data_IF_156196031357
#
_entry.id   IF_156196031357
#
_cell.length_a   1.000
_cell.length_b   1.000
_cell.length_c   1.000
_cell.angle_alpha   90.00
_cell.angle_beta   90.00
_cell.angle_gamma   90.00
#
_symmetry.space_group_name_H-M   'P 1'
#
loop_
_entity.id
_entity.type
_entity.pdbx_description
1 polymer ?
#
# COMPACT_ATOMS: atom_id res chain seq x y z
N UNK A 1 28.43 24.61 46.78
CA UNK A 1 28.38 23.92 45.89
C UNK A 1 26.92 23.67 45.24
N UNK A 2 25.65 24.01 46.30
CA UNK A 2 24.15 23.66 45.87
C UNK A 2 23.70 24.98 45.26
N UNK A 3 24.21 26.06 45.49
CA UNK A 3 23.78 27.28 44.58
C UNK A 3 24.41 27.42 42.96
N UNK A 4 26.21 26.88 42.77
CA UNK A 4 26.38 26.28 41.53
C UNK A 4 25.75 25.26 40.38
N UNK A 5 25.52 24.43 41.20
CA UNK A 5 24.56 23.23 40.51
C UNK A 5 23.51 24.12 40.38
N UNK A 6 22.62 25.15 40.90
CA UNK A 6 21.46 25.38 40.71
C UNK A 6 21.18 26.50 39.32
N UNK A 7 22.20 27.41 39.75
CA UNK A 7 22.58 27.92 38.48
C UNK A 7 22.90 27.59 37.24
N UNK A 8 24.09 26.12 37.13
CA UNK A 8 24.32 25.00 35.81
C UNK A 8 22.99 24.80 34.99
N UNK A 9 22.55 24.39 36.39
CA UNK A 9 20.85 23.55 36.06
C UNK A 9 20.07 24.49 34.63
N UNK A 10 19.85 25.73 35.67
CA UNK A 10 19.15 27.10 34.65
C UNK A 10 19.66 27.58 33.73
N UNK A 11 21.50 27.23 33.04
CA UNK A 11 21.67 27.77 32.09
C UNK A 11 21.26 26.41 31.25
N UNK A 12 21.34 25.55 31.26
CA UNK A 12 21.22 24.45 30.45
C UNK A 12 19.73 24.12 29.77
N UNK A 13 18.70 25.33 31.04
CA UNK A 13 17.00 24.77 30.57
C UNK A 13 17.16 26.02 29.26
N UNK A 14 17.86 26.64 29.06
CA UNK A 14 17.91 28.26 28.03
C UNK A 14 18.49 27.55 26.91
N UNK A 15 18.61 26.30 26.44
CA UNK A 15 18.95 26.01 24.92
C UNK A 15 18.27 24.71 24.47
N UNK A 16 16.61 25.65 24.40
CA UNK A 16 15.97 24.86 23.42
C UNK A 16 15.86 26.12 21.93
N UNK A 17 17.01 25.48 21.14
CA UNK A 17 16.67 25.63 19.64
C UNK A 17 15.65 24.68 18.99
N UNK A 18 14.73 25.59 18.75
CA UNK A 18 13.29 25.35 18.08
C UNK A 18 13.54 25.46 16.73
N UNK A 19 14.28 24.63 15.98
CA UNK A 19 13.74 24.81 14.36
C UNK A 19 13.26 25.03 13.83
N UNK A 20 12.01 26.13 13.60
CA UNK A 20 11.27 26.21 13.10
C UNK A 20 11.51 27.18 12.10
N UNK A 21 10.76 26.12 10.93
CA UNK A 21 10.90 26.55 9.68
C UNK A 21 10.38 28.28 9.18
N UNK A 22 10.98 29.66 8.91
CA UNK A 22 11.05 30.59 9.10
C UNK A 22 10.51 31.05 7.34
N UNK A 23 9.18 30.51 7.31
CA UNK A 23 9.12 31.13 5.40
C UNK A 23 8.55 32.31 5.34
N UNK A 24 8.50 33.14 4.56
CA UNK A 24 8.44 34.19 4.26
C UNK A 24 7.27 34.26 3.50
N UNK A 25 5.79 34.76 3.52
CA UNK A 25 4.39 35.43 2.73
C UNK A 25 4.46 36.35 2.54
N UNK A 26 4.07 37.09 1.25
CA UNK A 26 3.68 38.60 0.57
C UNK A 26 2.67 39.37 1.86
N UNK A 27 1.16 38.04 1.93
CA UNK A 27 0.57 38.79 2.75
C UNK A 27 -0.56 37.34 3.60
N UNK A 28 -1.52 37.73 4.61
CA UNK A 28 -2.30 36.83 5.02
C UNK A 28 -2.85 36.11 4.14
N UNK A 29 -3.32 36.65 3.03
CA UNK A 29 -3.93 35.37 2.46
C UNK A 29 -2.95 34.07 1.96
N UNK A 30 -2.13 34.73 1.29
CA UNK A 30 -1.22 33.70 0.93
C UNK A 30 -0.33 32.74 1.99
N UNK A 31 -0.48 33.04 3.42
CA UNK A 31 -0.18 31.62 4.31
C UNK A 31 -1.68 31.38 4.94
N UNK A 32 -2.28 31.74 4.49
CA UNK A 32 -4.01 31.06 4.60
C UNK A 32 -3.70 29.84 3.51
N UNK A 33 -3.62 30.16 2.69
CA UNK A 33 -3.51 29.48 1.67
C UNK A 33 -2.61 28.31 0.99
N UNK A 34 -1.54 28.81 1.43
CA UNK A 34 -0.20 27.91 2.17
C UNK A 34 -0.83 26.74 3.33
N UNK A 35 -1.45 27.19 4.62
CA UNK A 35 -1.95 26.52 5.16
C UNK A 35 -2.84 25.33 5.10
N UNK A 36 -4.30 25.90 4.57
CA UNK A 36 -4.72 24.71 3.72
C UNK A 36 -4.79 24.29 2.92
N UNK A 37 -3.68 24.53 2.05
CA UNK A 37 -3.05 23.55 0.96
C UNK A 37 -2.21 22.00 2.17
N UNK A 38 -0.95 23.19 2.32
CA UNK A 38 -0.81 21.88 4.41
C UNK A 38 -1.48 20.84 4.36
N UNK A 39 -2.72 20.85 4.98
CA UNK A 39 -3.25 20.49 5.93
C UNK A 39 -4.26 19.70 4.28
N UNK A 40 -4.74 19.83 3.46
CA UNK A 40 -5.06 18.49 2.17
C UNK A 40 -4.34 17.61 1.72
N UNK A 41 -2.76 18.43 2.05
CA UNK A 41 -1.45 16.84 1.40
C UNK A 41 -1.19 16.30 2.50
N UNK A 42 -1.28 14.89 1.95
CA UNK A 42 -0.91 13.98 3.28
C UNK A 42 0.44 13.71 3.07
N UNK A 43 1.63 13.03 4.12
CA UNK A 43 2.68 12.70 3.99
C UNK A 43 2.71 10.96 3.47
N UNK A 44 3.29 10.82 2.54
CA UNK A 44 3.03 9.16 2.14
C UNK A 44 4.19 8.17 2.38
N UNK A 45 5.11 8.81 3.58
CA UNK A 45 5.79 8.36 4.67
C UNK A 45 5.24 8.29 6.19
N UNK A 46 4.34 8.43 6.26
CA UNK A 46 3.82 9.14 7.64
C UNK A 46 2.93 8.15 8.05
N UNK A 47 2.58 8.15 9.15
CA UNK A 47 1.00 7.39 9.25
C UNK A 47 -0.47 8.48 9.27
N UNK A 48 -0.48 8.51 8.24
CA UNK A 48 -1.89 9.11 7.87
C UNK A 48 -1.94 10.55 8.52
N UNK A 49 -0.41 10.99 8.34
CA UNK A 49 -0.52 12.74 8.67
C UNK A 49 -0.37 13.74 7.34
N UNK A 50 -1.15 15.35 8.35
CA UNK A 50 -0.93 16.30 6.60
C UNK A 50 0.74 16.23 6.81
N UNK A 51 1.07 17.15 5.72
CA UNK A 51 2.42 17.54 5.43
C UNK A 51 2.47 18.95 7.08
N UNK A 52 1.35 19.31 7.35
CA UNK A 52 1.38 20.34 8.18
C UNK A 52 1.37 20.16 9.30
N UNK A 53 1.47 19.18 9.56
CA UNK A 53 1.35 18.47 11.57
C UNK A 53 2.61 17.48 11.73
N UNK A 54 3.10 16.66 10.07
CA UNK A 54 4.06 15.92 10.32
C UNK A 54 5.43 16.57 10.38
N UNK A 55 5.97 16.10 11.57
CA UNK A 55 7.87 17.03 11.49
C UNK A 55 8.70 15.69 10.78
N UNK A 56 8.50 14.66 10.03
CA UNK A 56 9.21 14.19 8.96
C UNK A 56 10.13 14.75 8.22
N UNK A 57 11.07 14.49 7.66
CA UNK A 57 12.05 14.98 6.85
C UNK A 57 11.24 15.38 5.07
N UNK A 58 10.60 14.59 4.74
CA UNK A 58 9.68 14.32 3.70
C UNK A 58 8.53 15.52 3.62
N UNK A 59 8.13 15.55 5.06
CA UNK A 59 6.95 16.61 4.99
C UNK A 59 7.70 17.98 4.82
N UNK A 60 8.78 18.14 5.17
CA UNK A 60 9.21 19.36 5.14
C UNK A 60 9.72 20.07 3.98
N UNK A 61 10.40 18.71 3.09
CA UNK A 61 10.58 19.10 1.58
C UNK A 61 9.46 19.04 0.78
N UNK A 62 8.14 18.39 1.35
CA UNK A 62 6.82 18.71 0.18
C UNK A 62 6.41 20.08 0.80
N UNK A 63 6.26 20.71 2.19
CA UNK A 63 6.27 21.81 2.47
C UNK A 63 6.98 22.86 1.04
N UNK A 64 8.07 22.88 1.45
CA UNK A 64 9.31 23.41 0.57
C UNK A 64 8.50 23.65 -0.74
N UNK A 65 8.76 22.68 -1.32
CA UNK A 65 8.19 22.20 -2.73
C UNK A 65 6.69 22.96 -2.48
N UNK A 66 5.39 22.96 -1.96
CA UNK A 66 4.32 23.89 -1.79
C UNK A 66 4.68 25.69 -2.01
N UNK A 67 5.50 25.54 -0.95
CA UNK A 67 5.38 27.24 -0.55
C UNK A 67 6.55 27.64 -2.12
N UNK A 68 7.44 27.15 -2.78
CA UNK A 68 8.26 27.08 -4.22
C UNK A 68 6.85 27.35 -5.20
N UNK A 69 6.11 26.55 -5.51
CA UNK A 69 5.53 26.47 -6.21
C UNK A 69 3.70 27.60 -6.14
N UNK A 70 3.99 28.15 -5.24
CA UNK A 70 3.50 29.10 -4.56
C UNK A 70 3.57 30.91 -4.95
N UNK A 71 4.91 30.81 -4.76
CA UNK A 71 5.72 31.74 -5.15
C UNK A 71 5.61 32.06 -6.83
N UNK A 72 5.70 30.78 -7.16
CA UNK A 72 5.61 30.73 -9.07
C UNK A 72 4.28 31.07 -9.28
N UNK A 73 3.57 31.20 -8.39
CA UNK A 73 1.56 31.94 -9.13
C UNK A 73 0.82 30.58 -9.36
N UNK A 74 1.81 29.57 -8.65
CA UNK A 74 0.35 28.52 -9.41
C UNK A 74 -0.70 28.43 -8.48
N UNK A 75 -1.74 28.08 -9.39
CA UNK A 75 -3.53 28.18 -8.38
C UNK A 75 -2.88 26.47 -7.73
N UNK A 76 -3.93 27.00 -6.45
CA UNK A 76 -4.29 25.34 -5.62
C UNK A 76 -4.44 24.24 -6.18
N UNK A 77 -4.85 24.47 -7.66
CA UNK A 77 -5.66 23.06 -8.39
C UNK A 77 -4.42 22.39 -9.23
N UNK A 78 -3.44 23.45 -9.40
CA UNK A 78 -1.91 22.81 -10.08
C UNK A 78 -1.19 22.40 -9.22
N UNK A 79 -0.76 23.20 -7.98
CA UNK A 79 -0.05 22.74 -7.17
C UNK A 79 -0.25 21.17 -6.49
N UNK A 80 -1.53 21.03 -6.28
CA UNK A 80 -2.13 19.26 -6.27
C UNK A 80 -2.19 18.17 -7.12
N UNK A 81 -2.21 18.71 -8.21
CA UNK A 81 -2.05 18.25 -9.57
C UNK A 81 -0.34 18.09 -9.83
N UNK A 82 0.15 19.04 -9.63
CA UNK A 82 2.22 18.63 -9.73
C UNK A 82 2.26 17.70 -8.06
N UNK A 83 1.81 17.81 -6.98
CA UNK A 83 2.03 16.85 -5.98
C UNK A 83 1.84 15.72 -6.87
N UNK A 84 0.64 15.00 -6.90
CA UNK A 84 -0.03 13.98 -7.42
C UNK A 84 0.55 13.42 -8.73
N UNK A 85 1.15 14.25 -9.64
CA UNK A 85 1.88 13.54 -10.55
C UNK A 85 3.39 13.57 -10.22
N UNK A 86 4.15 14.02 -9.34
CA UNK A 86 5.27 13.47 -8.87
C UNK A 86 5.60 12.49 -7.93
N UNK A 87 4.52 12.66 -6.68
CA UNK A 87 4.24 11.67 -5.58
C UNK A 87 3.37 10.63 -5.26
N UNK A 88 1.88 10.60 -6.25
CA UNK A 88 1.02 9.42 -6.31
C UNK A 88 0.21 10.35 -6.02
N UNK A 89 -1.43 9.29 -5.84
CA UNK A 89 -2.49 9.66 -5.50
C UNK A 89 -2.43 10.10 -3.85
N UNK A 90 -1.69 9.41 -3.42
CA UNK A 90 -1.50 8.73 -1.99
C UNK A 90 -0.74 10.51 -0.87
N UNK A 91 -0.94 11.63 -1.57
CA UNK A 91 -0.06 12.66 -1.56
C UNK A 91 -1.28 13.50 -1.36
N UNK A 92 -2.49 13.46 -1.20
CA UNK A 92 -3.92 13.86 -1.45
C UNK A 92 -5.13 13.62 -0.59
N UNK A 93 -5.78 14.29 -0.10
CA UNK A 93 -6.79 13.68 0.84
C UNK A 93 -8.10 13.35 0.15
N UNK A 94 -7.95 14.08 -1.31
CA UNK A 94 -8.75 14.27 -2.49
C UNK A 94 -8.35 13.90 -3.20
N UNK A 95 -7.69 12.59 -3.65
CA UNK A 95 -7.17 12.22 -4.77
C UNK A 95 -8.31 12.46 -6.06
N UNK A 96 -7.67 12.90 -7.27
CA UNK A 96 -8.51 12.85 -8.42
C UNK A 96 -9.95 11.16 -8.84
N UNK A 97 -11.02 11.56 -9.58
CA UNK A 97 -11.60 10.42 -9.93
C UNK A 97 -11.24 9.80 -11.04
N UNK A 98 -10.56 8.61 -10.73
CA UNK A 98 -10.16 7.74 -12.17
C UNK A 98 -11.59 6.84 -12.50
N UNK A 99 -11.39 6.27 -13.83
CA UNK A 99 -12.14 5.43 -14.26
C UNK A 99 -12.76 4.45 -13.53
N UNK A 100 -11.57 3.58 -12.86
CA UNK A 100 -11.47 2.35 -12.02
C UNK A 100 -12.16 2.96 -10.96
N UNK A 101 -11.76 4.04 -10.20
CA UNK A 101 -12.55 4.35 -9.14
C UNK A 101 -14.37 4.53 -9.32
N UNK A 102 -14.82 5.00 -10.34
CA UNK A 102 -15.94 5.30 -10.59
C UNK A 102 -16.44 4.29 -10.83
N UNK A 103 -16.02 2.91 -11.80
CA UNK A 103 -16.95 1.60 -11.74
C UNK A 103 -16.79 1.39 -10.71
N UNK A 104 -15.97 1.29 -9.35
CA UNK A 104 -15.99 0.55 -8.29
C UNK A 104 -16.94 0.87 -7.00
N UNK A 105 -17.40 2.17 -7.36
CA UNK A 105 -18.69 2.70 -7.36
C UNK A 105 -20.22 2.59 -7.71
N UNK A 106 -19.98 2.32 -9.04
CA UNK A 106 -21.17 1.93 -9.94
C UNK A 106 -21.84 1.06 -9.76
N UNK A 107 -20.74 -0.39 -9.58
CA UNK A 107 -21.16 -1.61 -9.66
C UNK A 107 -21.63 -2.65 -8.34
N UNK A 108 -21.43 -1.92 -7.53
CA UNK A 108 -22.44 -1.73 -6.37
C UNK A 108 -24.50 -1.77 -6.34
N UNK A 109 -24.16 0.37 -6.87
CA UNK A 109 -25.50 0.51 -7.01
C UNK A 109 -26.23 -0.46 -8.20
N UNK A 110 -25.73 -0.80 -9.26
CA UNK A 110 -26.13 -1.77 -10.27
C UNK A 110 -26.81 -3.08 -9.71
N UNK A 111 -25.41 -3.57 -9.12
CA UNK A 111 -25.78 -4.73 -8.54
C UNK A 111 -27.15 -5.09 -7.90
N UNK A 112 -27.43 -3.57 -6.64
CA UNK A 112 -28.69 -3.52 -6.20
C UNK A 112 -30.26 -3.75 -6.89
N UNK A 113 -29.81 -2.83 -7.70
CA UNK A 113 -30.72 -2.40 -8.56
C UNK A 113 -30.73 -3.72 -10.04
N UNK A 114 -30.16 -4.54 -10.18
CA UNK A 114 -30.42 -5.43 -10.45
C UNK A 114 -31.19 -6.91 -9.84
N UNK A 115 -30.90 -7.02 -8.21
CA UNK A 115 -31.36 -8.04 -7.39
C UNK A 115 -32.88 -7.21 -6.91
N UNK A 116 -33.32 -5.59 -6.59
CA UNK A 116 -34.13 -5.47 -6.90
C UNK A 116 -35.51 -5.98 -8.11
N UNK A 117 -34.86 -5.64 -8.88
CA UNK A 117 -35.65 -5.99 -10.27
C UNK A 117 -35.88 -7.32 -10.49
N UNK A 118 -35.45 -8.28 -9.89
CA UNK A 118 -35.39 -9.74 -10.30
C UNK A 118 -36.27 -10.20 -8.63
N UNK A 119 -36.46 -9.29 -7.44
CA UNK A 119 -37.24 -9.71 -6.68
C UNK A 119 -38.61 -9.32 -7.27
N UNK A 120 -38.82 -7.91 -7.59
CA UNK A 120 -40.02 -7.53 -8.26
C UNK A 120 -40.43 -7.96 -9.50
N UNK A 121 -39.93 -8.21 -10.36
CA UNK A 121 -39.89 -9.50 -11.11
C UNK A 121 -40.28 -10.52 -11.30
N UNK A 122 -39.95 -11.49 -9.67
CA UNK A 122 -40.49 -12.50 -9.25
C UNK A 122 -41.62 -12.01 -9.08
N UNK A 123 -41.98 -11.84 -7.57
CA UNK A 123 -43.15 -11.42 -6.70
C UNK A 123 -44.43 -10.86 -8.16
N UNK A 124 -44.29 -10.09 -8.66
CA UNK A 124 -45.17 -9.86 -10.18
C UNK A 124 -45.54 -11.03 -11.01
N UNK A 125 -44.49 -12.25 -10.90
CA UNK A 125 -45.56 -13.91 -11.56
C UNK A 125 -46.03 -14.29 -9.92
N UNK A 126 -47.68 -14.18 -10.22
CA UNK A 126 -48.47 -14.48 -9.21
C UNK A 126 -48.26 -15.85 -9.15
N UNK A 127 -47.95 -16.86 -8.14
CA UNK A 127 -47.99 -17.55 -7.83
C UNK A 127 -49.43 -17.67 -7.73
N UNK A 128 -50.11 -18.65 -8.59
CA UNK A 128 -51.87 -19.04 -8.94
C UNK A 128 -51.98 -19.86 -7.48
N UNK A 129 -52.10 -19.25 -6.15
CA UNK A 129 -52.11 -20.16 -4.78
C UNK A 129 -53.95 -20.67 -5.45
N UNK A 130 -53.70 -21.46 -6.01
CA UNK A 130 -55.10 -22.48 -5.85
C UNK A 130 -55.21 -22.77 -4.59
N UNK A 131 -56.56 -22.40 -3.94
CA UNK A 131 -56.95 -22.41 -2.82
C UNK A 131 -57.43 -24.03 -2.75
N UNK A 132 -56.74 -24.88 -2.86
CA UNK A 132 -56.94 -26.42 -1.90
C UNK A 132 -57.39 -26.41 -0.54
N UNK A 133 -58.95 -26.93 -0.57
CA UNK A 133 -59.32 -27.12 0.81
C UNK A 133 -58.61 -27.70 1.64
N UNK A 134 -58.24 -27.13 2.68
CA UNK A 134 -56.86 -27.71 4.21
C UNK A 134 -57.57 -29.19 4.53
N UNK A 135 -56.90 -30.13 3.87
CA UNK A 135 -57.28 -31.56 4.63
C UNK A 135 -56.03 -31.43 6.03
N UNK A 136 -56.69 -31.65 7.04
CA UNK A 136 -56.09 -31.92 8.60
C UNK A 136 -55.37 -32.52 8.32
N UNK A 137 -53.76 -31.45 8.66
CA UNK A 137 -52.25 -31.87 9.06
C UNK A 137 -51.48 -32.04 7.96
N UNK A 138 -51.11 -31.64 7.52
CA UNK A 138 -49.65 -32.06 6.86
C UNK A 138 -48.81 -30.70 6.83
N UNK A 139 -47.85 -30.36 8.02
CA UNK A 139 -46.74 -29.34 7.71
C UNK A 139 -46.32 -29.69 6.35
N UNK A 140 -46.60 -28.38 5.64
CA UNK A 140 -45.17 -28.47 4.11
C UNK A 140 -44.20 -28.54 4.88
N UNK A 141 -43.12 -29.67 4.49
CA UNK A 141 -41.86 -29.79 4.99
C UNK A 141 -41.16 -29.43 3.36
N UNK A 142 -41.71 -27.45 3.80
CA UNK A 142 -40.53 -27.00 2.30
C UNK A 142 -39.18 -27.26 2.30
N UNK A 143 -39.07 -27.62 1.26
CA UNK A 143 -38.04 -28.75 0.69
C UNK A 143 -36.71 -27.70 1.23
N UNK A 144 -35.64 -28.05 2.47
CA UNK A 144 -35.04 -26.79 2.36
C UNK A 144 -33.91 -26.77 0.96
N UNK A 145 -33.58 -25.51 0.62
CA UNK A 145 -33.16 -25.51 -0.33
C UNK A 145 -31.66 -25.84 -0.51
N UNK A 146 -31.30 -27.02 -1.22
CA UNK A 146 -29.64 -28.29 -1.03
C UNK A 146 -29.25 -27.09 -1.09
N UNK A 147 -28.01 -27.62 -0.55
CA UNK A 147 -26.63 -27.12 -0.81
C UNK A 147 -26.15 -26.55 -1.89
N UNK A 148 -27.05 -26.94 -3.05
CA UNK A 148 -26.79 -26.82 -4.14
C UNK A 148 -26.74 -25.44 -4.98
N UNK A 149 -27.60 -24.96 -3.86
CA UNK A 149 -28.48 -22.90 -4.39
C UNK A 149 -26.76 -22.39 -4.25
N UNK A 150 -25.83 -22.83 -3.21
CA UNK A 150 -24.68 -22.31 -3.14
C UNK A 150 -23.66 -22.40 -3.98
N UNK A 151 -23.41 -23.33 -4.75
CA UNK A 151 -22.80 -23.81 -5.80
C UNK A 151 -21.94 -22.85 -6.54
N UNK A 152 -22.74 -22.07 -7.14
CA UNK A 152 -22.44 -21.29 -8.61
C UNK A 152 -21.89 -20.04 -7.29
N UNK A 153 -22.08 -19.57 -6.36
CA UNK A 153 -21.60 -18.11 -5.80
C UNK A 153 -20.39 -18.72 -5.04
N UNK A 154 -19.98 -19.93 -5.01
CA UNK A 154 -19.04 -20.73 -4.53
C UNK A 154 -18.06 -20.82 -5.41
N UNK A 155 -18.58 -21.00 -6.49
CA UNK A 155 -17.94 -21.12 -7.84
C UNK A 155 -17.15 -19.81 -8.27
N UNK A 156 -17.86 -18.66 -8.13
CA UNK A 156 -17.82 -17.55 -8.62
C UNK A 156 -16.77 -16.98 -7.79
N UNK A 157 -16.94 -16.88 -6.07
CA UNK A 157 -15.76 -16.33 -5.44
C UNK A 157 -14.48 -16.74 -5.45
N UNK A 158 -14.38 -18.62 -5.58
CA UNK A 158 -13.08 -19.11 -5.74
C UNK A 158 -12.50 -18.01 -7.19
N UNK A 159 -13.23 -18.43 -8.49
CA UNK A 159 -12.83 -17.71 -9.55
C UNK A 159 -12.43 -16.25 -8.98
N UNK A 160 -13.11 -15.45 -8.70
CA UNK A 160 -12.81 -14.44 -8.34
C UNK A 160 -11.51 -13.92 -7.50
N UNK A 161 -11.37 -14.97 -6.72
CA UNK A 161 -10.63 -14.74 -5.42
C UNK A 161 -9.33 -15.36 -6.31
N UNK A 162 -9.04 -16.40 -7.09
CA UNK A 162 -7.74 -16.75 -7.99
C UNK A 162 -7.63 -15.63 -8.63
N UNK A 163 -8.48 -15.12 -9.33
CA UNK A 163 -8.05 -14.07 -10.15
C UNK A 163 -7.52 -12.34 -9.59
N UNK A 164 -8.21 -12.47 -8.38
CA UNK A 164 -7.49 -10.87 -7.92
C UNK A 164 -6.24 -11.68 -7.08
N UNK A 165 -5.69 -12.59 -6.97
CA UNK A 165 -4.70 -13.53 -6.62
C UNK A 165 -3.39 -13.58 -7.45
N UNK A 166 -3.82 -13.87 -8.64
CA UNK A 166 -3.19 -13.99 -9.71
C UNK A 166 -2.67 -12.30 -10.14
N UNK A 167 -3.54 -11.06 -10.37
CA UNK A 167 -3.50 -9.68 -10.58
C UNK A 167 -2.06 -9.18 -9.67
N UNK A 168 -2.54 -9.53 -8.35
CA UNK A 168 -2.28 -8.88 -7.32
C UNK A 168 -1.08 -9.46 -6.22
N UNK A 169 -0.99 -10.88 -6.32
CA UNK A 169 0.06 -11.69 -5.63
C UNK A 169 1.13 -12.28 -6.28
N UNK A 170 2.18 -11.89 -5.49
CA UNK A 170 3.32 -12.10 -5.72
C UNK A 170 4.15 -13.67 -6.34
N UNK A 171 3.27 -13.79 -6.97
CA UNK A 171 3.48 -15.75 -7.15
C UNK A 171 4.79 -15.94 -7.91
N UNK A 172 5.18 -15.01 -8.43
CA UNK A 172 6.19 -14.65 -9.66
C UNK A 172 7.69 -14.76 -8.92
N UNK A 173 7.37 -13.62 -7.68
CA UNK A 173 8.73 -13.36 -6.89
C UNK A 173 8.80 -14.49 -5.67
N UNK A 174 7.86 -15.43 -5.66
CA UNK A 174 8.17 -16.67 -4.75
C UNK A 174 8.66 -17.74 -5.67
N UNK A 175 8.15 -17.99 -7.27
CA UNK A 175 9.16 -18.78 -8.22
C UNK A 175 10.50 -18.48 -8.38
N UNK A 176 10.95 -16.87 -8.63
CA UNK A 176 12.36 -16.29 -8.60
C UNK A 176 13.13 -17.16 -7.38
N UNK A 177 12.63 -16.46 -6.42
CA UNK A 177 13.28 -16.68 -4.99
C UNK A 177 13.35 -18.37 -4.96
N UNK A 178 12.91 -19.02 -4.96
CA UNK A 178 12.40 -20.87 -4.93
C UNK A 178 13.72 -21.09 -5.75
N UNK A 179 14.08 -20.50 -7.24
CA UNK A 179 15.00 -21.22 -7.99
C UNK A 179 16.81 -20.66 -7.67
N UNK A 180 16.14 -19.43 -6.95
CA UNK A 180 17.38 -18.42 -6.67
C UNK A 180 18.08 -19.24 -5.28
N UNK A 181 17.00 -20.07 -4.24
CA UNK A 181 17.50 -20.35 -3.88
C UNK A 181 17.98 -22.05 -3.55
N UNK A 182 17.44 -22.82 -4.58
CA UNK A 182 17.48 -24.10 -5.04
C UNK A 182 18.99 -24.21 -6.32
N UNK A 183 19.14 -22.84 -6.49
CA UNK A 183 20.18 -22.81 -7.74
C UNK A 183 21.51 -22.32 -6.83
N UNK A 184 21.26 -21.13 -5.72
CA UNK A 184 22.69 -20.76 -4.97
C UNK A 184 24.01 -21.97 -4.58
N UNK A 185 23.93 -23.29 -4.04
CA UNK A 185 25.03 -24.06 -3.72
C UNK A 185 25.57 -23.72 -5.18
N UNK A 186 25.10 -24.51 -6.03
CA UNK A 186 25.52 -24.44 -7.71
C UNK A 186 26.46 -23.49 -8.41
N UNK A 187 26.08 -22.12 -7.82
CA UNK A 187 25.95 -20.88 -8.19
C UNK A 187 27.57 -20.73 -7.08
N UNK A 188 27.33 -21.03 -5.94
CA UNK A 188 28.23 -20.60 -4.97
C UNK A 188 29.85 -21.25 -4.96
N UNK A 189 29.68 -22.53 -5.55
CA UNK A 189 30.67 -23.63 -6.08
C UNK A 189 31.65 -23.36 -7.28
N UNK A 190 30.78 -22.68 -8.18
CA UNK A 190 30.89 -22.23 -9.50
C UNK A 190 31.71 -21.18 -8.99
N UNK A 191 31.20 -19.80 -8.12
CA UNK A 191 32.26 -18.57 -8.40
C UNK A 191 33.34 -19.05 -7.08
N UNK A 192 33.29 -19.95 -6.65
CA UNK A 192 35.13 -20.34 -5.95
C UNK A 192 35.93 -21.20 -6.72
N UNK A 193 35.34 -21.39 -7.35
CA UNK A 193 36.81 -22.44 -8.47
C UNK A 193 37.03 -20.85 -9.52
N UNK A 194 38.29 -21.29 -9.30
CA UNK A 194 39.33 -19.97 -10.32
C UNK A 194 39.41 -20.38 -11.18
N UNK A 195 38.77 -21.59 -12.10
CA UNK A 195 39.13 -22.28 -13.59
C UNK A 195 37.65 -22.21 -14.24
N UNK A 196 36.67 -21.74 -13.38
CA UNK A 196 35.37 -21.83 -14.39
C UNK A 196 35.26 -20.45 -14.58
N UNK A 197 34.42 -20.12 -15.85
CA UNK A 197 33.83 -19.19 -16.11
C UNK A 197 32.92 -18.00 -15.06
N UNK A 198 33.39 -16.82 -14.96
CA UNK A 198 33.36 -15.88 -13.95
C UNK A 198 31.27 -15.86 -14.18
N UNK A 199 30.27 -15.64 -13.25
CA UNK A 199 28.86 -15.45 -12.99
C UNK A 199 28.58 -14.17 -13.74
N UNK A 200 27.31 -14.24 -13.93
CA UNK A 200 26.52 -13.25 -14.93
C UNK A 200 26.13 -12.49 -13.77
N UNK A 201 25.60 -11.02 -14.50
CA UNK A 201 24.91 -10.21 -13.12
C UNK A 201 23.54 -10.77 -12.77
N UNK A 202 22.84 -11.19 -13.19
CA UNK A 202 21.63 -12.74 -12.97
C UNK A 202 21.36 -13.50 -12.13
N UNK A 203 22.94 -14.38 -12.16
CA UNK A 203 23.87 -15.07 -11.36
C UNK A 203 23.78 -14.67 -10.39
N UNK A 204 24.72 -13.68 -10.22
CA UNK A 204 25.21 -12.85 -9.10
C UNK A 204 24.29 -12.22 -7.65
N UNK A 205 23.20 -11.88 -9.00
CA UNK A 205 21.88 -11.50 -8.08
C UNK A 205 21.18 -13.14 -7.19
N UNK A 206 20.50 -13.85 -7.89
CA UNK A 206 20.09 -14.85 -7.47
C UNK A 206 21.00 -15.62 -6.53
N UNK A 207 22.39 -15.42 -6.39
CA UNK A 207 23.41 -16.16 -5.57
C UNK A 207 22.97 -15.14 -4.29
N UNK A 208 22.77 -13.81 -4.46
CA UNK A 208 23.31 -13.21 -3.55
C UNK A 208 21.42 -13.43 -2.48
N UNK A 209 20.78 -13.32 -3.77
CA UNK A 209 19.01 -14.07 -2.91
C UNK A 209 19.32 -15.13 -2.15
N UNK A 210 19.82 -16.08 -2.76
CA UNK A 210 20.36 -17.43 -1.75
C UNK A 210 20.75 -17.40 -0.88
N UNK A 211 21.99 -16.71 -0.78
CA UNK A 211 22.72 -16.59 0.58
C UNK A 211 22.05 -15.89 1.78
N UNK A 212 21.93 -14.75 1.09
CA UNK A 212 20.95 -14.21 2.01
C UNK A 212 19.77 -15.21 3.24
N UNK A 213 19.18 -15.66 1.71
CA UNK A 213 17.96 -16.50 2.41
C UNK A 213 18.51 -18.29 3.57
N UNK A 214 19.72 -18.76 3.06
CA UNK A 214 20.81 -19.79 4.17
C UNK A 214 21.33 -18.78 5.31
N UNK A 215 21.75 -17.74 5.23
CA UNK A 215 22.19 -17.07 6.01
C UNK A 215 21.11 -16.46 7.44
N UNK A 216 19.81 -16.74 7.28
CA UNK A 216 18.45 -16.62 8.28
C UNK A 216 18.59 -17.40 8.76
N UNK A 217 18.91 -18.87 8.09
CA UNK A 217 18.83 -19.86 8.74
C UNK A 217 19.83 -20.28 9.36
N UNK A 218 21.42 -19.97 9.36
CA UNK A 218 22.15 -20.48 9.77
C UNK A 218 23.23 -18.95 10.35
N UNK A 219 22.54 -18.11 11.38
CA UNK A 219 23.03 -16.87 11.57
C UNK A 219 24.41 -16.53 12.37
N UNK A 220 25.32 -17.70 12.41
CA UNK A 220 26.03 -18.37 13.09
C UNK A 220 27.39 -18.16 12.39
N UNK A 221 27.51 -18.25 10.74
CA UNK A 221 28.23 -18.76 9.49
C UNK A 221 28.79 -17.00 8.76
N UNK A 222 29.77 -16.60 9.82
CA UNK A 222 30.69 -15.49 9.58
C UNK A 222 30.76 -15.67 8.02
N UNK A 223 31.50 -16.18 7.77
CA UNK A 223 31.98 -16.03 6.11
C UNK A 223 30.95 -15.82 5.42
N UNK A 224 30.05 -16.64 5.43
CA UNK A 224 28.85 -16.50 4.19
C UNK A 224 28.25 -14.90 4.15
N UNK A 225 27.98 -14.08 5.30
CA UNK A 225 28.01 -12.88 5.83
C UNK A 225 28.99 -12.22 5.27
N UNK A 226 30.19 -12.34 4.96
CA UNK A 226 31.60 -11.55 4.08
C UNK A 226 31.76 -11.97 2.48
N UNK A 227 31.10 -13.38 2.11
CA UNK A 227 30.92 -13.46 1.10
C UNK A 227 29.76 -12.55 0.20
N UNK A 228 28.27 -12.86 0.86
CA UNK A 228 27.61 -12.31 0.79
C UNK A 228 27.75 -10.49 0.42
N UNK A 229 28.32 -9.91 1.66
CA UNK A 229 28.89 -8.23 1.39
C UNK A 229 29.93 -7.92 0.28
N UNK A 230 30.66 -8.86 -0.49
CA UNK A 230 31.58 -9.15 -1.50
C UNK A 230 30.42 -9.44 -2.76
N UNK A 231 29.98 -10.08 -2.49
CA UNK A 231 28.84 -10.71 -4.00
C UNK A 231 27.88 -8.67 -4.40
N UNK A 232 27.46 -8.79 -2.95
CA UNK A 232 26.60 -7.41 -3.53
C UNK A 232 27.44 -6.36 -3.10
N UNK A 233 28.80 -6.22 -2.83
CA UNK A 233 29.26 -4.87 -3.74
C UNK A 233 30.06 -5.02 -5.19
N UNK A 234 30.03 -6.17 -5.60
CA UNK A 234 30.11 -6.63 -7.47
C UNK A 234 29.08 -5.92 -8.12
N UNK A 235 27.42 -6.07 -7.44
CA UNK A 235 26.01 -5.66 -8.10
C UNK A 235 26.03 -4.65 -7.98
N UNK A 236 26.65 -3.29 -6.90
CA UNK A 236 26.36 -2.05 -6.90
C UNK A 236 25.59 -1.73 -5.74
#
# INVERSE_FOLDING_TARGET
>A
MRFLLGVLMLMISGSALATIDVLQFKDEAQEQQFRQLTEELRCPKCQNNSIADSNSMIATDLRQKVYELMQEGKSKKEIVDYMVARYGNFVTYDPPLTPLTVLLWVLPVVAIGIGGWVIYARSRRRVRVVPEAFPEQSVPEGKRAGYVVYLPGIVVALIVAGVSYYQTGNYQQVKIWQQATAQAPALLDRALDPKADPLNEEEMSRLALGMRTQLQKNPGDIEGWIMLGRVGMALG
#
